data_IF_790501611763
#
_entry.id   IF_790501611763
#
_cell.length_a   1.000
_cell.length_b   1.000
_cell.length_c   1.000
_cell.angle_alpha   90.00
_cell.angle_beta   90.00
_cell.angle_gamma   90.00
#
_symmetry.space_group_name_H-M   'P 1'
#
loop_
_entity.id
_entity.type
_entity.pdbx_description
1 polymer ?
#
# COMPACT_ATOMS: atom_id res chain seq x y z
N UNK A 1 21.93 12.46 -6.69
CA UNK A 1 21.25 11.67 -5.82
C UNK A 1 20.09 11.36 -6.06
N UNK A 2 19.76 9.93 -6.32
CA UNK A 2 18.21 9.53 -6.89
C UNK A 2 17.65 9.44 -5.47
N UNK A 3 17.01 10.23 -5.44
CA UNK A 3 15.81 9.72 -4.11
C UNK A 3 14.77 8.95 -5.05
N UNK A 4 15.05 7.64 -4.61
CA UNK A 4 13.99 6.85 -4.70
C UNK A 4 12.92 6.92 -3.96
N UNK A 5 11.98 8.53 -4.21
CA UNK A 5 10.62 8.65 -3.43
C UNK A 5 9.66 7.25 -3.33
N UNK A 6 9.81 6.70 -2.39
CA UNK A 6 8.99 5.71 -2.23
C UNK A 6 7.33 6.41 -1.78
N UNK A 7 6.62 6.25 -2.74
CA UNK A 7 5.40 6.98 -2.26
C UNK A 7 4.34 5.79 -1.71
N UNK A 8 4.15 6.50 -0.31
CA UNK A 8 2.91 5.61 0.37
C UNK A 8 1.60 5.24 -0.01
N UNK A 9 0.97 4.26 0.06
CA UNK A 9 0.06 3.65 -0.72
C UNK A 9 -0.98 2.48 0.26
N UNK A 10 -1.96 2.75 0.44
CA UNK A 10 -2.80 1.78 1.49
C UNK A 10 -3.32 0.85 0.55
N UNK A 11 -3.46 -0.50 0.57
CA UNK A 11 -3.62 -1.29 -0.19
C UNK A 11 -4.72 -2.06 0.72
N UNK A 12 -6.10 -2.87 1.06
CA UNK A 12 -6.44 -3.71 1.33
C UNK A 12 -7.26 -5.06 0.46
N UNK A 13 -7.33 -6.00 1.87
CA UNK A 13 -7.77 -7.10 0.85
C UNK A 13 -9.35 -7.13 0.78
N UNK A 14 -9.50 -7.64 -0.35
CA UNK A 14 -11.38 -7.49 -0.49
C UNK A 14 -12.21 -8.63 -0.22
N UNK A 15 -11.08 -9.73 0.37
CA UNK A 15 -11.96 -10.49 1.63
C UNK A 15 -12.70 -9.92 2.65
N UNK A 16 -11.20 -9.81 3.31
CA UNK A 16 -11.35 -9.75 4.81
C UNK A 16 -11.36 -7.97 5.33
N UNK A 17 -10.92 -7.12 4.50
CA UNK A 17 -10.70 -5.49 4.88
C UNK A 17 -9.53 -5.61 5.62
N UNK A 18 -8.53 -6.41 5.83
CA UNK A 18 -6.95 -5.98 6.55
C UNK A 18 -6.33 -4.89 5.50
N UNK A 19 -5.90 -4.00 5.44
CA UNK A 19 -5.49 -2.91 5.53
C UNK A 19 -4.28 -2.55 5.40
N UNK A 20 -2.80 -2.24 4.80
CA UNK A 20 -1.39 -2.34 4.81
C UNK A 20 -1.08 -1.23 4.00
N UNK A 21 -0.14 -0.12 4.41
CA UNK A 21 0.58 0.42 3.77
C UNK A 21 2.04 -0.10 3.05
N UNK A 22 1.94 -0.05 1.48
CA UNK A 22 2.74 -0.20 1.19
C UNK A 22 4.04 0.86 0.79
N UNK A 23 4.88 0.61 -0.21
CA UNK A 23 6.01 2.01 -0.44
C UNK A 23 6.13 1.52 -2.24
N UNK A 24 5.91 2.01 -3.02
CA UNK A 24 5.72 2.21 -4.34
C UNK A 24 7.50 2.91 -4.77
N UNK A 25 8.00 1.75 -5.54
CA UNK A 25 7.65 1.30 -6.40
C UNK A 25 7.84 -0.20 -5.55
N UNK A 26 7.25 -1.28 -6.36
CA UNK A 26 7.49 -2.69 -5.78
C UNK A 26 6.80 -3.72 -6.65
N UNK A 27 8.27 -4.59 -6.41
CA UNK A 27 8.00 -5.69 -7.46
C UNK A 27 6.58 -6.38 -7.84
N UNK A 28 6.17 -7.01 -6.62
CA UNK A 28 4.59 -7.89 -6.45
C UNK A 28 3.92 -7.20 -5.46
N UNK A 29 2.75 -6.80 -5.82
CA UNK A 29 1.72 -6.51 -4.52
C UNK A 29 2.15 -7.99 -3.75
N UNK A 30 1.44 -7.38 -2.48
CA UNK A 30 1.40 -8.50 -1.26
C UNK A 30 -0.23 -8.85 -1.44
N UNK A 31 0.43 -10.02 -0.33
CA UNK A 31 -0.80 -10.72 -0.08
C UNK A 31 -1.45 -10.75 1.01
N UNK A 32 -2.74 -10.77 1.68
CA UNK A 32 -2.87 -10.52 2.90
C UNK A 32 -2.67 -11.66 3.45
N UNK A 33 -2.21 -11.13 5.04
CA UNK A 33 -1.28 -12.16 5.75
C UNK A 33 -2.69 -13.02 6.67
N UNK A 34 -4.20 -12.79 6.60
CA UNK A 34 -5.44 -13.54 6.72
C UNK A 34 -6.22 -14.34 5.54
N UNK A 35 -5.94 -13.80 4.64
CA UNK A 35 -6.64 -14.83 3.24
C UNK A 35 -6.16 -15.42 2.45
N UNK A 36 -4.35 -14.92 2.58
CA UNK A 36 -3.51 -15.21 1.28
C UNK A 36 -3.83 -14.94 -0.24
N UNK A 37 -4.70 -13.75 -0.48
CA UNK A 37 -5.03 -13.35 -1.55
C UNK A 37 -4.33 -11.95 -2.01
N UNK A 38 -4.16 -12.05 -3.17
CA UNK A 38 -3.59 -10.23 -3.28
C UNK A 38 -4.36 -9.10 -2.94
N UNK A 39 -4.03 -8.23 -2.43
CA UNK A 39 -4.10 -6.97 -2.12
C UNK A 39 -4.22 -6.16 -3.19
N UNK A 40 -5.51 -4.83 -2.96
CA UNK A 40 -5.67 -4.16 -3.61
C UNK A 40 -5.43 -2.99 -3.61
N UNK A 41 -5.42 -1.78 -4.20
CA UNK A 41 -4.87 -0.93 -3.90
C UNK A 41 -6.55 0.01 -3.53
N UNK A 42 -6.30 1.03 -2.28
CA UNK A 42 -7.35 1.82 -1.48
C UNK A 42 -7.10 2.97 -2.19
N UNK A 43 -6.10 3.66 -1.54
CA UNK A 43 -5.94 4.91 -1.72
C UNK A 43 -4.13 5.01 -1.93
N UNK A 44 -3.88 6.45 -2.51
CA UNK A 44 -2.53 6.97 -2.30
C UNK A 44 -2.52 7.45 -1.05
N UNK A 45 -1.36 8.15 0.12
CA UNK A 45 -1.42 8.43 1.16
C UNK A 45 -0.49 9.72 0.70
N UNK A 46 -0.70 10.82 0.40
CA UNK A 46 -0.58 12.13 0.13
C UNK A 46 0.30 12.47 1.73
N UNK A 47 1.46 13.18 2.38
CA UNK A 47 2.06 13.09 3.35
C UNK A 47 1.11 14.82 3.35
N UNK A 48 -0.10 14.47 4.11
CA UNK A 48 -0.93 15.92 4.53
C UNK A 48 0.56 16.54 5.76
N UNK A 49 0.65 17.55 5.11
CA UNK A 49 1.28 18.93 6.30
C UNK A 49 -0.36 19.23 6.64
N UNK A 50 -1.07 18.98 7.55
CA UNK A 50 -1.84 19.89 8.28
C UNK A 50 -1.42 21.03 8.83
N UNK A 51 -1.69 22.15 7.85
CA UNK A 51 -1.98 23.40 8.83
C UNK A 51 -2.67 23.83 9.34
#
# INVERSE_FOLDING_TARGET
MQRDKTEPMQVACPKCRYTEIIYIPIEEMPRCPKCGIRMVIMELLDEGKST
#
